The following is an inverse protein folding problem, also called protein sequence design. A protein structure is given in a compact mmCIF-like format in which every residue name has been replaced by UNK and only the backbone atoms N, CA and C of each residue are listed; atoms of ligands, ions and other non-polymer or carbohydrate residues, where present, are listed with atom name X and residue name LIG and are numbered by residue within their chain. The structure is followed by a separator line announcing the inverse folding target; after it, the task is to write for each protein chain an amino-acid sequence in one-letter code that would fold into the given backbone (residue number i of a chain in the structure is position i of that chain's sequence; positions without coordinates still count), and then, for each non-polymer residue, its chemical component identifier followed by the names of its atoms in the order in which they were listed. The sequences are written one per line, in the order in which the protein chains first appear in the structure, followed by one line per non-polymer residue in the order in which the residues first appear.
data_IF_619120196220
#
_entry.id   IF_619120196220
#
_cell.length_a   1.000
_cell.length_b   1.000
_cell.length_c   1.000
_cell.angle_alpha   90.00
_cell.angle_beta   90.00
_cell.angle_gamma   90.00
#
_symmetry.space_group_name_H-M   'P 1'
#
loop_
_entity.id
_entity.type
_entity.pdbx_description
1 polymer ?
#
# COMPACT_ATOMS: atom_id res chain seq x y z
N UNK A 1 -23.08 4.51 0.05
CA UNK A 1 -21.85 4.45 -0.82
C UNK A 1 -21.90 3.60 -1.64
N UNK A 2 -21.53 3.70 -3.23
CA UNK A 2 -21.60 3.09 -4.20
C UNK A 2 -20.68 1.56 -3.69
N UNK A 3 -21.84 1.12 -4.71
CA UNK A 3 -20.96 -0.71 -4.58
C UNK A 3 -19.69 -0.66 -5.64
N UNK A 4 -18.86 -1.52 -5.54
CA UNK A 4 -17.47 -1.58 -5.84
C UNK A 4 -18.09 -2.73 -7.25
N UNK A 5 -17.16 -2.15 -8.25
CA UNK A 5 -16.98 -2.95 -9.48
C UNK A 5 -15.89 -3.40 -9.77
N UNK A 6 -16.01 -4.57 -11.12
CA UNK A 6 -15.16 -5.44 -11.29
C UNK A 6 -14.13 -4.54 -12.76
N UNK A 7 -14.68 -3.94 -13.40
CA UNK A 7 -13.92 -3.03 -14.52
C UNK A 7 -13.32 -2.17 -13.83
N UNK A 8 -13.76 -1.55 -13.27
CA UNK A 8 -13.15 0.23 -12.94
C UNK A 8 -12.61 0.25 -11.65
N UNK A 9 -11.74 1.24 -11.15
CA UNK A 9 -11.75 2.00 -9.84
C UNK A 9 -13.04 2.35 -9.26
N UNK A 10 -13.11 2.66 -7.84
CA UNK A 10 -14.24 3.94 -7.73
C UNK A 10 -13.10 4.94 -6.87
N UNK A 11 -13.02 5.81 -7.71
CA UNK A 11 -12.63 7.47 -7.38
C UNK A 11 -13.92 8.37 -6.65
N UNK A 12 -13.21 8.91 -5.58
CA UNK A 12 -14.04 9.66 -4.52
C UNK A 12 -13.69 11.16 -5.15
N UNK A 13 -14.29 12.25 -4.90
CA UNK A 13 -14.06 13.84 -5.45
C UNK A 13 -12.46 14.47 -5.11
N UNK A 14 -12.14 15.33 -5.79
CA UNK A 14 -10.25 15.73 -5.80
C UNK A 14 -9.34 14.79 -5.76
N UNK A 15 -9.61 13.41 -6.19
CA UNK A 15 -8.50 12.26 -6.16
C UNK A 15 -7.65 13.08 -7.22
N UNK A 16 -6.31 13.04 -7.06
CA UNK A 16 -5.20 13.21 -7.97
C UNK A 16 -4.51 11.99 -8.30
N UNK A 17 -4.55 11.60 -9.43
CA UNK A 17 -4.06 10.05 -10.10
C UNK A 17 -3.61 9.91 -11.36
N UNK A 18 -1.70 9.64 -11.07
CA UNK A 18 -1.06 9.94 -12.16
C UNK A 18 -0.24 8.85 -12.55
N UNK A 19 -0.15 8.35 -13.90
CA UNK A 19 0.68 6.88 -14.23
C UNK A 19 0.33 5.72 -13.11
N UNK A 20 -1.21 5.01 -12.90
CA UNK A 20 -1.17 4.19 -11.95
C UNK A 20 -2.45 4.04 -12.34
N UNK A 21 -2.48 2.02 -11.80
CA UNK A 21 -3.42 1.08 -12.32
C UNK A 21 -3.85 0.23 -11.10
N UNK A 22 -5.35 -0.04 -11.55
CA UNK A 22 -5.78 -0.76 -10.52
C UNK A 22 -7.03 -2.09 -10.75
N UNK A 23 -6.67 -2.71 -10.39
CA UNK A 23 -7.30 -4.00 -9.69
C UNK A 23 -8.77 -3.85 -9.78
N UNK A 24 -9.56 -4.62 -10.00
CA UNK A 24 -11.12 -5.13 -9.81
C UNK A 24 -11.75 -4.78 -7.95
N UNK A 25 -12.54 -4.02 -8.31
CA UNK A 25 -13.30 -3.56 -6.21
C UNK A 25 -12.61 -2.98 -5.68
N UNK A 26 -11.75 -1.77 -6.35
CA UNK A 26 -10.58 -1.22 -5.82
C UNK A 26 -11.53 0.12 -5.33
N UNK A 27 -11.21 0.80 -4.29
CA UNK A 27 -11.38 2.00 -4.08
C UNK A 27 -10.52 3.58 -3.62
N UNK A 28 -10.44 4.39 -4.01
CA UNK A 28 -9.58 6.04 -3.84
C UNK A 28 -10.17 6.94 -2.86
N UNK A 29 -10.57 6.90 -1.37
CA UNK A 29 -11.15 8.07 -1.00
C UNK A 29 -10.63 9.14 -1.64
N UNK A 30 -11.67 10.16 -0.74
CA UNK A 30 -11.74 11.57 -1.54
C UNK A 30 -10.29 12.33 -1.20
N UNK A 31 -9.69 12.92 -2.12
CA UNK A 31 -8.67 14.13 -1.76
C UNK A 31 -6.89 13.18 -1.31
N UNK A 32 -7.16 12.50 -1.97
CA UNK A 32 -6.44 11.24 -2.03
C UNK A 32 -5.31 11.46 -2.91
N UNK A 33 -3.75 11.84 -3.21
CA UNK A 33 -3.08 11.77 -4.33
C UNK A 33 -2.34 10.03 -4.43
N UNK A 34 -2.43 10.04 -5.77
CA UNK A 34 -1.71 8.36 -6.46
C UNK A 34 -0.78 8.65 -7.35
N UNK A 35 0.29 8.08 -7.73
CA UNK A 35 1.18 8.39 -8.34
C UNK A 35 2.22 7.10 -8.51
N UNK A 36 2.34 6.76 -9.88
CA UNK A 36 2.73 5.47 -9.79
C UNK A 36 2.96 4.60 -8.93
N UNK A 37 1.47 3.87 -8.89
CA UNK A 37 0.73 3.15 -8.09
C UNK A 37 0.14 1.91 -9.32
N UNK A 38 0.82 0.43 -8.71
CA UNK A 38 0.21 -0.65 -8.96
C UNK A 38 -0.78 -1.17 -7.52
N UNK A 39 -2.20 -1.36 -7.91
CA UNK A 39 -2.89 -1.39 -6.77
C UNK A 39 -3.29 -3.20 -7.03
N UNK A 40 -3.76 -4.19 -6.65
CA UNK A 40 -4.10 -5.02 -6.91
C UNK A 40 -5.81 -5.12 -6.37
N UNK A 41 -6.42 -6.32 -6.46
CA UNK A 41 -8.15 -6.19 -6.45
C UNK A 41 -8.34 -6.19 -5.14
N UNK A 42 -9.47 -5.89 -5.07
CA UNK A 42 -10.26 -5.31 -3.58
C UNK A 42 -9.11 -4.41 -2.31
N UNK A 43 -8.29 -3.90 -2.77
CA UNK A 43 -7.38 -2.58 -2.18
C UNK A 43 -8.11 -1.48 -2.28
N UNK A 44 -7.60 -0.89 -1.27
CA UNK A 44 -8.54 0.38 -1.22
C UNK A 44 -7.66 1.53 -0.48
N UNK A 45 -7.50 2.74 -0.63
CA UNK A 45 -7.31 3.61 0.27
C UNK A 45 -8.45 4.43 0.88
N UNK A 46 -8.73 4.77 2.62
CA UNK A 46 -9.15 6.02 2.71
C UNK A 46 -8.92 7.22 2.47
N UNK A 47 -9.55 8.34 2.66
CA UNK A 47 -9.53 9.63 2.09
C UNK A 47 -7.98 10.40 2.50
N UNK A 48 -7.36 11.19 2.01
CA UNK A 48 -6.28 11.77 1.59
C UNK A 48 -4.98 11.08 1.89
N UNK A 49 -5.33 10.12 1.26
CA UNK A 49 -3.95 9.34 1.55
C UNK A 49 -2.86 9.86 0.43
N UNK A 50 -1.45 9.78 0.36
CA UNK A 50 -0.76 10.08 -0.48
C UNK A 50 0.55 9.15 -0.51
N UNK A 51 0.36 8.30 -1.93
CA UNK A 51 0.77 6.80 -2.11
C UNK A 51 1.44 7.17 -3.54
N UNK A 52 3.16 7.29 -3.68
CA UNK A 52 3.89 7.13 -4.95
C UNK A 52 4.75 5.89 -4.77
N UNK A 53 5.11 5.72 -5.86
CA UNK A 53 5.86 4.65 -6.45
C UNK A 53 5.60 3.30 -5.65
N UNK A 54 4.61 2.67 -5.62
CA UNK A 54 4.18 1.45 -4.96
C UNK A 54 3.75 0.31 -6.03
N UNK A 55 4.01 -0.74 -4.95
CA UNK A 55 3.18 -2.12 -5.50
C UNK A 55 2.44 -2.48 -4.83
N UNK A 56 1.03 -2.61 -4.19
CA UNK A 56 0.18 -3.27 -3.99
C UNK A 56 -0.45 -4.53 -4.25
N UNK A 57 -0.33 -5.01 -3.16
CA UNK A 57 -1.16 -6.00 -3.17
C UNK A 57 -2.63 -6.54 -3.17
N UNK A 58 -3.24 -7.34 -3.31
CA UNK A 58 -5.19 -7.56 -3.32
C UNK A 58 -5.47 -7.35 -1.62
N UNK A 59 -6.29 -6.60 -1.77
CA UNK A 59 -6.76 -6.95 -0.32
C UNK A 59 -6.51 -5.84 1.04
N UNK A 60 -5.57 -5.02 0.09
CA UNK A 60 -5.05 -4.16 1.31
C UNK A 60 -5.81 -2.88 1.66
N UNK A 61 -6.00 -2.86 3.02
CA UNK A 61 -6.56 -1.90 3.72
C UNK A 61 -6.01 -0.89 4.06
N UNK A 62 -6.17 0.35 3.87
CA UNK A 62 -5.12 1.60 4.00
C UNK A 62 -6.07 2.51 4.39
N UNK A 63 -6.07 2.97 5.79
CA UNK A 63 -6.92 3.83 6.38
C UNK A 63 -6.47 5.37 5.75
N UNK A 64 -6.92 6.40 6.42
CA UNK A 64 -6.93 7.77 5.78
C UNK A 64 -5.82 8.48 6.42
N UNK A 65 -5.31 9.46 5.54
CA UNK A 65 -4.03 10.51 5.91
C UNK A 65 -2.72 9.07 5.77
N UNK A 66 -2.61 7.67 5.23
CA UNK A 66 -1.70 7.42 4.94
C UNK A 66 -0.47 8.16 3.75
N UNK A 67 0.46 7.79 4.43
CA UNK A 67 1.95 8.42 3.35
C UNK A 67 2.57 7.15 2.98
N UNK A 68 2.82 6.83 1.89
CA UNK A 68 3.76 5.89 1.37
C UNK A 68 4.51 6.09 0.25
N UNK A 69 5.66 5.99 0.43
CA UNK A 69 6.96 6.10 -1.12
C UNK A 69 7.05 7.62 -0.69
N UNK A 70 7.28 8.43 0.28
CA UNK A 70 7.32 9.79 0.03
C UNK A 70 8.59 10.37 -0.26
N UNK A 71 8.58 10.97 -1.84
CA UNK A 71 9.23 11.80 -2.37
C UNK A 71 10.90 12.40 -1.55
N UNK A 72 12.30 11.82 -1.59
CA UNK A 72 13.02 12.28 -0.92
C UNK A 72 13.83 13.40 -1.75
N UNK A 73 14.47 14.50 -1.14
CA UNK A 73 15.30 15.54 -2.00
C UNK A 73 17.29 15.04 -2.28
N UNK A 74 18.02 15.87 -3.09
CA UNK A 74 19.05 15.14 -3.43
C UNK A 74 19.73 16.45 -2.68
N UNK A 75 20.25 14.60 -1.47
CA UNK A 75 21.04 15.44 0.10
C UNK A 75 22.79 14.74 -0.50
N UNK A 76 22.66 14.67 -1.67
CA UNK A 76 24.24 14.61 -1.90
C UNK A 76 25.01 16.26 -3.08
N UNK A 77 24.38 17.30 -2.74
CA UNK A 77 24.37 18.28 -3.27
C UNK A 77 25.08 19.53 -2.70
N UNK A 78 25.26 20.98 -3.43
CA UNK A 78 24.87 21.58 -2.30
C UNK A 78 23.51 22.55 -2.00
N UNK A 79 22.75 21.60 -2.51
CA UNK A 79 21.30 22.32 -1.83
C UNK A 79 20.60 20.97 -1.90
N UNK A 80 19.39 21.30 -1.44
CA UNK A 80 18.54 20.23 -1.63
C UNK A 80 16.72 20.53 -2.36
N UNK A 81 17.07 22.02 -2.46
CA UNK A 81 15.83 22.90 -3.49
C UNK A 81 15.29 22.19 -4.57
N UNK A 82 14.45 23.16 -4.53
CA UNK A 82 13.95 22.12 -6.32
C UNK A 82 14.31 23.09 -7.54
N UNK A 83 14.43 24.08 -7.78
CA UNK A 83 15.73 24.30 -8.67
C UNK A 83 16.68 23.70 -8.99
N UNK A 84 16.95 22.68 -8.44
CA UNK A 84 18.13 21.71 -8.95
C UNK A 84 17.42 20.58 -9.72
N UNK A 85 16.11 20.25 -9.79
CA UNK A 85 15.64 19.05 -10.55
C UNK A 85 14.37 19.40 -11.18
N UNK A 86 13.60 20.45 -11.07
CA UNK A 86 12.30 21.76 -11.33
C UNK A 86 12.57 22.80 -11.24
N UNK A 87 14.17 22.59 -12.74
CA UNK A 87 14.87 24.07 -13.29
C UNK A 87 13.68 25.11 -14.33
N UNK A 88 12.52 24.51 -14.76
CA UNK A 88 11.88 24.86 -15.76
C UNK A 88 10.98 25.72 -14.80
N UNK A 89 10.47 25.57 -13.18
CA UNK A 89 9.92 26.35 -12.77
C UNK A 89 10.08 27.74 -12.45
N UNK A 90 11.67 28.01 -12.63
CA UNK A 90 12.23 29.04 -12.74
C UNK A 90 13.12 29.80 -13.71
N UNK A 91 13.27 29.38 -14.81
CA UNK A 91 13.67 29.68 -15.97
C UNK A 91 13.75 28.72 -16.89
N UNK A 92 13.06 29.41 -18.00
CA UNK A 92 12.72 29.09 -19.11
C UNK A 92 13.53 28.32 -20.25
N UNK A 93 14.83 28.58 -19.87
CA UNK A 93 16.42 28.11 -20.75
C UNK A 93 16.67 26.90 -19.98
N UNK A 94 16.07 25.94 -19.10
CA UNK A 94 16.57 25.30 -18.54
C UNK A 94 15.15 23.56 -18.49
N UNK A 95 16.10 22.91 -18.91
CA UNK A 95 15.23 21.87 -18.47
C UNK A 95 14.83 21.04 -17.27
N UNK A 96 13.80 19.77 -16.76
CA UNK A 96 13.81 19.36 -16.22
C UNK A 96 14.87 18.17 -15.58
N UNK A 97 15.15 17.66 -15.02
CA UNK A 97 16.15 17.09 -14.73
C UNK A 97 15.53 15.60 -14.51
N UNK A 98 15.58 14.81 -15.59
CA UNK A 98 14.76 14.02 -15.65
C UNK A 98 15.14 12.53 -14.86
N UNK A 99 16.57 12.38 -15.44
CA UNK A 99 17.81 11.54 -14.20
C UNK A 99 17.12 11.37 -13.01
N UNK A 100 17.03 12.66 -12.20
CA UNK A 100 16.56 12.74 -10.78
C UNK A 100 15.49 12.09 -10.85
N UNK A 101 14.22 12.24 -11.37
CA UNK A 101 12.72 11.66 -11.41
C UNK A 101 12.81 10.25 -11.80
N UNK A 102 13.54 10.05 -12.43
CA UNK A 102 13.66 8.58 -12.72
C UNK A 102 14.16 7.65 -11.57
N UNK A 103 15.61 8.11 -10.72
CA UNK A 103 15.60 7.48 -9.85
C UNK A 103 14.63 7.77 -8.71
N UNK A 104 13.85 8.77 -8.55
CA UNK A 104 12.79 8.60 -7.40
C UNK A 104 11.55 7.77 -7.78
N UNK A 105 11.61 7.64 -9.30
CA UNK A 105 10.31 6.55 -9.26
C UNK A 105 10.87 5.16 -9.52
N UNK A 106 11.97 4.64 -9.13
CA UNK A 106 12.37 3.32 -9.54
C UNK A 106 12.47 2.74 -7.99
N UNK A 107 12.39 4.03 -6.60
CA UNK A 107 12.38 3.54 -5.23
C UNK A 107 10.55 3.40 -4.70
N UNK A 108 10.86 2.09 -4.79
CA UNK A 108 9.37 1.95 -5.47
C UNK A 108 9.01 1.14 -3.85
N UNK A 109 7.90 1.09 -2.99
CA UNK A 109 7.11 0.42 -1.77
C UNK A 109 6.77 -0.92 -2.44
N UNK A 110 6.76 -1.89 -1.86
CA UNK A 110 6.21 -3.13 -2.08
C UNK A 110 5.27 -3.76 -0.40
N UNK A 111 3.74 -3.30 -0.75
CA UNK A 111 2.39 -3.95 0.15
C UNK A 111 2.24 -4.89 -0.89
N UNK A 112 2.57 -6.39 0.73
CA UNK A 112 1.48 -7.21 0.65
C UNK A 112 0.36 -7.75 0.71
N UNK A 113 -0.44 -8.74 0.45
CA UNK A 113 -1.86 -8.57 0.40
C UNK A 113 -2.28 -8.70 1.75
N UNK A 114 -3.26 -8.86 1.80
CA UNK A 114 -4.32 -8.29 3.28
C UNK A 114 -3.56 -7.26 4.03
N UNK A 115 -3.04 -6.96 3.97
CA UNK A 115 -2.11 -5.67 5.17
C UNK A 115 -3.26 -4.99 5.74
N UNK A 116 -3.34 -4.42 6.74
CA UNK A 116 -3.89 -3.62 6.75
C UNK A 116 -2.50 -2.00 7.78
N UNK A 117 -2.56 -0.98 7.18
CA UNK A 117 -2.43 0.44 7.26
C UNK A 117 -2.74 1.41 8.12
N UNK A 118 -2.54 1.58 9.12
CA UNK A 118 -3.73 2.31 10.40
C UNK A 118 -3.28 3.95 9.98
N UNK A 119 -4.48 4.73 10.18
CA UNK A 119 -4.04 5.90 10.13
C UNK A 119 -3.53 6.28 10.38
N UNK A 120 -2.58 8.18 9.48
CA UNK A 120 -1.69 8.46 9.50
C UNK A 120 -0.56 7.91 9.84
N UNK A 121 -0.20 6.51 9.06
CA UNK A 121 0.79 6.06 9.38
C UNK A 121 2.22 6.44 7.93
N UNK A 122 3.49 6.22 7.71
CA UNK A 122 4.26 6.36 7.31
C UNK A 122 5.38 5.19 6.47
N UNK A 123 5.48 5.36 5.17
CA UNK A 123 6.18 4.22 5.04
C UNK A 123 7.56 4.64 3.91
N UNK A 124 8.40 4.76 4.31
CA UNK A 124 9.76 5.29 3.50
C UNK A 124 9.50 4.52 2.41
N UNK A 125 10.21 4.71 1.20
CA UNK A 125 10.67 4.39 0.01
C UNK A 125 11.50 3.30 0.38
N UNK A 126 11.00 2.07 -1.00
CA UNK A 126 12.04 0.92 -0.58
C UNK A 126 11.87 -0.28 -0.25
N UNK A 127 11.28 0.06 1.26
CA UNK A 127 10.46 -1.18 2.58
C UNK A 127 9.41 -2.08 2.21
N UNK A 128 9.51 -3.20 2.16
CA UNK A 128 8.57 -4.32 1.62
C UNK A 128 7.68 -4.29 2.97
N UNK A 129 6.50 -4.77 3.19
CA UNK A 129 5.40 -5.01 4.02
C UNK A 129 4.98 -6.17 3.59
N UNK A 130 5.25 -7.42 4.58
CA UNK A 130 4.98 -8.59 4.21
C UNK A 130 3.43 -8.69 4.54
N UNK A 131 2.67 -9.83 3.32
CA UNK A 131 1.27 -10.00 3.66
C UNK A 131 0.95 -10.59 4.89
N UNK A 132 -0.25 -9.92 5.11
CA UNK A 132 -0.87 -9.93 6.69
C UNK A 132 -0.15 -8.84 7.57
N UNK A 133 0.74 -7.96 7.22
CA UNK A 133 1.17 -7.32 8.28
C UNK A 133 0.14 -6.20 8.58
N UNK A 134 0.75 -5.87 9.81
CA UNK A 134 -0.18 -4.71 10.19
C UNK A 134 0.54 -3.55 10.86
N UNK A 135 0.58 -2.22 9.91
CA UNK A 135 1.09 -1.25 10.15
C UNK A 135 0.47 -0.11 11.29
N UNK A 136 0.95 0.17 12.80
CA UNK A 136 -0.53 0.58 13.35
C UNK A 136 -0.43 2.24 12.93
N UNK A 137 -1.48 3.15 13.32
CA UNK A 137 -1.69 4.31 13.35
C UNK A 137 -0.34 5.25 13.74
N UNK A 138 -0.14 6.14 12.87
CA UNK A 138 0.77 7.05 13.57
C UNK A 138 2.46 6.19 13.00
N UNK A 139 2.53 5.14 12.62
CA UNK A 139 3.34 4.09 13.03
C UNK A 139 4.58 5.36 11.76
N UNK A 140 6.01 4.94 11.39
CA UNK A 140 6.98 5.39 10.90
C UNK A 140 7.68 3.69 10.54
N UNK A 141 7.76 3.72 9.60
CA UNK A 141 8.41 2.29 8.71
C UNK A 141 9.55 2.61 7.90
N UNK A 142 10.14 2.29 8.72
CA UNK A 142 12.12 2.62 8.35
C UNK A 142 12.67 1.58 7.82
N UNK A 143 12.18 0.19 7.92
CA UNK A 143 12.44 -1.04 7.62
C UNK A 143 11.39 -2.13 7.53
N UNK A 144 11.89 -3.50 6.51
CA UNK A 144 10.99 -3.88 6.11
C UNK A 144 9.94 -4.77 7.47
N UNK A 145 8.95 -4.94 6.61
CA UNK A 145 8.03 -5.85 8.22
C UNK A 145 7.90 -6.99 7.50
N UNK A 146 8.19 -7.98 8.27
CA UNK A 146 7.74 -9.47 8.11
C UNK A 146 5.94 -9.44 8.11
N UNK A 147 6.17 -10.66 6.92
CA UNK A 147 4.54 -11.11 7.07
C UNK A 147 4.07 -11.38 8.42
N UNK A 148 2.39 -11.29 8.69
CA UNK A 148 1.53 -11.06 9.42
C UNK A 148 2.27 -10.54 11.36
N UNK A 149 3.03 -9.74 10.91
CA UNK A 149 3.73 -8.89 11.88
C UNK A 149 2.93 -7.84 12.18
N UNK A 150 2.79 -7.34 13.43
CA UNK A 150 1.90 -6.32 13.84
C UNK A 150 3.18 -4.85 14.32
N UNK A 151 3.80 -4.29 13.87
CA UNK A 151 4.45 -2.82 13.94
C UNK A 151 3.87 -1.37 14.59
N UNK A 152 4.71 -0.66 15.26
CA UNK A 152 4.40 0.53 16.06
C UNK A 152 5.37 1.22 16.26
N UNK A 153 5.17 2.66 16.20
CA UNK A 153 6.09 4.00 16.85
C UNK A 153 6.88 4.36 15.67
N UNK A 154 7.66 5.42 16.32
CA UNK A 154 8.56 6.22 15.52
C UNK A 154 9.99 5.95 16.08
N UNK A 155 11.01 5.57 15.44
CA UNK A 155 10.73 4.38 14.22
C UNK A 155 9.83 2.95 15.04
N UNK A 156 9.32 2.49 13.50
CA UNK A 156 8.29 1.64 13.78
C UNK A 156 9.23 0.23 14.55
N UNK A 157 9.16 -0.42 15.22
CA UNK A 157 9.37 -1.79 16.07
C UNK A 157 8.16 -3.00 15.65
N UNK A 158 8.67 -4.05 15.99
CA UNK A 158 7.97 -5.38 15.49
C UNK A 158 7.49 -5.09 17.34
N UNK A 159 5.76 -5.28 17.24
CA UNK A 159 4.97 -5.51 18.58
C UNK A 159 4.59 -7.28 19.00
N UNK A 160 4.12 -7.66 18.30
CA UNK A 160 3.94 -9.15 18.20
C UNK A 160 3.30 -9.81 16.47
N UNK A 161 3.30 -10.69 16.83
CA UNK A 161 2.53 -11.84 15.57
C UNK A 161 1.19 -11.57 15.17
N UNK A 162 0.56 -12.05 14.41
CA UNK A 162 -1.55 -11.87 14.31
C UNK A 162 -1.31 -13.37 14.89
N UNK A 163 -0.76 -14.34 14.28
CA UNK A 163 -0.87 -15.79 14.25
C UNK A 163 0.23 -16.09 14.58
N UNK A 164 0.31 -17.92 15.47
CA UNK A 164 1.91 -18.73 15.43
C UNK A 164 2.12 -18.34 13.96
N UNK A 165 3.37 -18.66 13.86
CA UNK A 165 3.95 -18.98 12.69
C UNK A 165 3.80 -19.99 11.91
N UNK A 166 3.41 -20.92 12.41
CA UNK A 166 2.64 -21.84 11.49
C UNK A 166 1.21 -22.05 10.66
N UNK A 167 0.73 -20.48 11.67
CA UNK A 167 -0.58 -20.35 11.13
C UNK A 167 -0.61 -19.15 9.74
N UNK A 168 0.77 -18.82 9.95
CA UNK A 168 0.11 -17.57 9.03
C UNK A 168 1.45 -18.25 7.66
N UNK A 169 2.14 -19.13 7.80
CA UNK A 169 3.36 -19.95 6.53
C UNK A 169 1.51 -20.52 5.41
N UNK A 170 1.07 -21.44 6.50
CA UNK A 170 -0.56 -21.90 6.13
C UNK A 170 -1.16 -21.20 4.94
N UNK A 171 -1.61 -20.04 5.56
CA UNK A 171 -2.29 -19.15 4.72
C UNK A 171 -1.96 -18.33 3.87
N UNK A 172 -0.62 -18.07 3.98
CA UNK A 172 0.51 -17.50 2.55
C UNK A 172 0.35 -18.97 1.90
N UNK A 173 0.80 -20.32 2.04
CA UNK A 173 0.85 -21.59 0.95
C UNK A 173 -0.79 -21.38 0.36
N UNK A 174 -1.67 -21.03 0.98
CA UNK A 174 -3.55 -21.36 1.00
C UNK A 174 -3.50 -19.82 -0.02
N UNK A 175 -2.95 -19.21 -0.09
CA UNK A 175 -3.22 -17.37 -0.84
C UNK A 175 -4.43 -17.30 -0.98
N UNK A 176 -5.39 -17.25 -0.31
CA UNK A 176 -6.77 -17.17 -0.64
C UNK A 176 -6.57 -15.64 -1.37
N UNK A 177 -6.05 -14.85 -1.44
CA UNK A 177 -5.99 -13.62 -1.81
C UNK A 177 -6.16 -13.72 -3.29
N UNK A 178 -5.93 -14.69 -3.99
CA UNK A 178 -6.14 -15.38 -5.55
C UNK A 178 -7.28 -16.26 -5.62
N UNK A 179 -8.38 -16.24 -5.07
CA UNK A 179 -9.38 -17.17 -5.24
C UNK A 179 -10.33 -16.22 -5.87
N UNK A 180 -11.25 -16.60 -6.86
CA UNK A 180 -12.58 -16.17 -7.93
C UNK A 180 -13.48 -15.50 -6.95
N UNK A 181 -13.71 -14.31 -7.72
CA UNK A 181 -15.33 -13.42 -6.51
C UNK A 181 -15.83 -14.65 -6.11
N UNK A 182 -16.75 -15.55 -6.84
CA UNK A 182 -17.19 -16.22 -6.75
C UNK A 182 -17.26 -17.18 -5.27
N UNK A 183 -15.87 -17.82 -5.78
CA UNK A 183 -15.89 -18.74 -4.56
C UNK A 183 -14.98 -17.52 -3.06
N UNK A 184 -14.93 -16.50 -3.15
CA UNK A 184 -15.20 -15.82 -2.30
C UNK A 184 -16.56 -15.97 -1.57
N UNK A 185 -17.23 -15.81 -2.94
CA UNK A 185 -19.05 -14.81 -2.35
C UNK A 185 -19.48 -17.04 -1.45
N UNK A 186 -19.03 -17.88 -1.92
CA UNK A 186 -19.50 -19.29 -1.27
C UNK A 186 -18.90 -19.26 -0.07
N UNK A 187 -17.31 -18.79 -0.11
CA UNK A 187 -16.81 -18.94 1.13
C UNK A 187 -16.90 -17.99 2.73
N UNK A 188 -17.93 -17.29 1.99
CA UNK A 188 -18.05 -15.94 3.23
C UNK A 188 -18.15 -15.88 4.20
N UNK A 189 -19.40 -16.81 4.48
CA UNK A 189 -20.31 -17.61 5.40
C UNK A 189 -18.61 -17.90 6.27
N UNK A 190 -17.82 -18.96 6.18
CA UNK A 190 -16.74 -19.62 6.47
C UNK A 190 -15.79 -18.12 7.04
N UNK A 191 -15.48 -17.11 6.48
CA UNK A 191 -14.49 -16.33 6.17
C UNK A 191 -14.93 -15.32 7.94
N UNK A 192 -16.23 -15.15 7.78
CA UNK A 192 -17.04 -14.99 9.11
C UNK A 192 -17.24 -15.79 10.29
N UNK A 193 -17.16 -16.73 10.31
CA UNK A 193 -17.62 -17.59 11.30
C UNK A 193 -16.59 -18.40 11.96
N UNK A 194 -16.01 -19.35 10.99
CA UNK A 194 -14.57 -20.15 11.18
C UNK A 194 -13.48 -20.06 12.04
N UNK A 195 -13.00 -20.36 13.08
CA UNK A 195 -11.65 -20.35 13.30
C UNK A 195 -10.79 -20.13 12.70
N UNK A 196 -9.56 -19.57 13.08
CA UNK A 196 -8.69 -19.62 11.84
C UNK A 196 -7.96 -20.95 11.68
N UNK A 197 -7.69 -22.01 12.28
CA UNK A 197 -7.61 -23.15 12.31
C UNK A 197 -8.57 -24.07 11.55
N UNK A 198 -10.16 -24.11 11.86
CA UNK A 198 -10.39 -24.43 11.30
C UNK A 198 -10.97 -24.07 9.56
N UNK A 199 -10.88 -22.50 9.45
CA UNK A 199 -10.68 -22.36 8.25
C UNK A 199 -9.67 -22.57 7.71
N UNK A 200 -8.54 -23.04 8.25
CA UNK A 200 -7.31 -23.38 7.47
C UNK A 200 -7.91 -25.34 6.78
N UNK A 201 -7.79 -26.06 8.34
CA UNK A 201 -8.70 -27.23 7.96
C UNK A 201 -9.49 -28.05 6.80
N UNK A 202 -10.29 -26.51 6.85
CA UNK A 202 -11.18 -26.92 5.54
C UNK A 202 -10.88 -26.31 4.08
N UNK A 203 -10.11 -25.84 3.76
CA UNK A 203 -9.28 -25.28 2.44
C UNK A 203 -8.06 -25.66 2.24
N UNK A 204 -7.56 -26.08 2.83
CA UNK A 204 -6.33 -26.52 2.99
C UNK A 204 -5.91 -28.09 2.13
#
# INVERSE_FOLDING_TARGET
MAKLKSDDVFLHADVECQNSNFGKYCEIGKGSRILNVTMGDYSYCDRYADIANAWIGKFANIASFVRIGATDHPMDRASMHHFLYRSPDYWDDVEIDQDWFEKRASRRVTIGHDTWIGHNAQIKPEITIGHGAIVASGAVVTKDVAPFTIVAGVPATPMRERFDRKISERLIALSWWNWSHDQLRLALDDFRRLPISAFLEKYE
#
